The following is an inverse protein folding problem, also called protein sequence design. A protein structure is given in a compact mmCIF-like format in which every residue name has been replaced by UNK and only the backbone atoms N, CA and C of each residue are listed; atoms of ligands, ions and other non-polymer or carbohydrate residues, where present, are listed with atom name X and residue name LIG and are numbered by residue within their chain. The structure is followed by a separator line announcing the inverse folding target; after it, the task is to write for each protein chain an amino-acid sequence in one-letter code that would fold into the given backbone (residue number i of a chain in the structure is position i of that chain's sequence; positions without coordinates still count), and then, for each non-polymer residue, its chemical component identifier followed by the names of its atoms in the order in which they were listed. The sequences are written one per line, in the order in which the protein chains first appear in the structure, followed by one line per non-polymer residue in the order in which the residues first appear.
data_IF_079763586895
#
_entry.id   IF_079763586895
#
_cell.length_a   1.000
_cell.length_b   1.000
_cell.length_c   1.000
_cell.angle_alpha   90.00
_cell.angle_beta   90.00
_cell.angle_gamma   90.00
#
_symmetry.space_group_name_H-M   'P 1'
#
loop_
_entity.id
_entity.type
_entity.pdbx_description
1 polymer ?
#
# COMPACT_ATOMS: atom_id res chain seq x y z
N UNK A 1 9.04 19.32 -2.36
CA UNK A 1 9.33 17.89 -1.40
C UNK A 1 8.47 16.78 -1.51
N UNK A 2 9.02 15.65 -1.39
CA UNK A 2 8.54 14.40 -1.68
C UNK A 2 8.01 13.99 -0.46
N UNK A 3 6.47 13.82 -0.19
CA UNK A 3 6.15 13.96 1.02
C UNK A 3 6.26 12.07 1.22
N UNK A 4 7.24 11.32 2.43
CA UNK A 4 7.35 10.09 2.80
C UNK A 4 6.35 9.47 3.88
N UNK A 5 5.63 8.51 3.87
CA UNK A 5 4.41 8.07 5.04
C UNK A 5 5.66 6.73 5.76
N UNK A 6 5.72 7.08 6.60
CA UNK A 6 5.97 5.81 7.84
C UNK A 6 5.33 4.69 7.74
N UNK A 7 5.85 2.98 7.51
CA UNK A 7 5.10 1.89 6.73
C UNK A 7 5.11 1.32 7.91
N UNK A 8 3.95 0.67 8.49
CA UNK A 8 4.20 -0.80 9.32
C UNK A 8 4.52 -1.82 8.67
N UNK A 9 5.49 -2.18 9.17
CA UNK A 9 5.79 -4.50 8.26
C UNK A 9 4.47 -4.74 8.24
N UNK A 10 4.48 -5.73 6.85
CA UNK A 10 3.21 -5.77 6.12
C UNK A 10 3.23 -7.15 7.15
N UNK A 11 1.88 -7.99 7.36
CA UNK A 11 1.58 -9.35 8.20
C UNK A 11 2.05 -10.27 7.16
N UNK A 12 2.40 -9.91 5.25
CA UNK A 12 2.11 -10.52 4.47
C UNK A 12 3.74 -11.04 4.08
N UNK A 13 4.49 -10.69 5.21
CA UNK A 13 5.79 -10.83 4.87
C UNK A 13 6.31 -12.70 4.50
N UNK A 14 5.36 -13.26 5.33
CA UNK A 14 5.28 -14.96 5.49
C UNK A 14 4.55 -15.47 4.12
N UNK A 15 4.54 -15.25 3.04
CA UNK A 15 4.46 -16.03 1.73
C UNK A 15 4.49 -17.33 1.68
N UNK A 16 2.89 -18.43 1.77
CA UNK A 16 3.25 -20.10 1.45
C UNK A 16 3.96 -20.78 0.29
N UNK A 17 5.14 -20.88 0.36
CA UNK A 17 6.18 -21.34 -0.61
C UNK A 17 7.23 -20.29 -1.31
N UNK A 18 7.17 -19.24 -0.43
CA UNK A 18 8.49 -18.27 -0.89
C UNK A 18 8.90 -18.41 0.41
N UNK A 19 10.16 -18.66 0.69
CA UNK A 19 10.76 -18.84 1.78
C UNK A 19 10.76 -17.06 2.32
N UNK A 20 11.27 -16.73 3.25
CA UNK A 20 11.05 -15.47 4.00
C UNK A 20 12.15 -14.48 4.28
N UNK A 21 13.42 -15.38 3.43
CA UNK A 21 14.63 -14.87 3.21
C UNK A 21 14.61 -14.23 1.80
N UNK A 22 13.32 -14.45 1.01
CA UNK A 22 13.40 -13.24 -0.18
C UNK A 22 12.20 -12.23 -0.01
N UNK A 23 11.99 -12.64 0.96
CA UNK A 23 11.20 -10.99 1.35
C UNK A 23 11.28 -10.47 2.55
N UNK A 24 11.86 -8.89 2.05
CA UNK A 24 12.15 -7.71 2.97
C UNK A 24 10.88 -6.41 3.13
N UNK A 25 10.42 -6.11 4.41
CA UNK A 25 9.46 -5.44 4.53
C UNK A 25 10.63 -3.50 4.34
N UNK A 26 9.46 -2.76 3.70
CA UNK A 26 10.07 -1.49 3.69
C UNK A 26 9.28 -0.21 4.79
N UNK A 27 10.55 0.67 5.11
CA UNK A 27 10.17 0.96 6.19
C UNK A 27 9.36 2.47 5.79
N UNK A 28 9.92 2.65 4.50
CA UNK A 28 9.00 4.39 4.17
C UNK A 28 8.37 4.15 2.62
N UNK A 29 7.64 4.48 1.85
CA UNK A 29 7.56 4.88 0.93
C UNK A 29 6.27 6.40 0.69
N UNK A 30 6.27 6.72 -0.47
CA UNK A 30 5.48 7.84 -1.09
C UNK A 30 3.84 7.30 -0.59
N UNK A 31 2.72 7.85 -0.34
CA UNK A 31 1.53 7.93 0.17
C UNK A 31 0.47 7.18 -1.21
N UNK A 32 0.90 7.16 -2.09
CA UNK A 32 0.14 6.63 -3.43
C UNK A 32 0.74 5.78 -4.19
N UNK A 33 -0.24 4.72 -4.99
CA UNK A 33 0.14 4.07 -5.76
C UNK A 33 -0.79 3.74 -6.89
N UNK A 34 -0.74 4.03 -7.88
CA UNK A 34 -1.39 3.73 -9.46
C UNK A 34 -0.94 2.53 -10.66
N UNK A 35 -1.92 2.13 -10.81
CA UNK A 35 -1.73 1.22 -12.14
C UNK A 35 -1.58 2.07 -13.66
N UNK A 36 -0.61 1.37 -14.49
CA UNK A 36 -0.46 2.50 -15.32
C UNK A 36 -1.73 2.26 -16.67
N UNK A 37 -2.53 1.42 -16.21
CA UNK A 37 -3.76 0.98 -17.11
C UNK A 37 -4.96 1.00 -16.09
N UNK A 38 -4.74 1.59 -14.71
CA UNK A 38 -5.64 1.92 -13.74
C UNK A 38 -6.24 3.26 -13.72
N UNK A 39 -7.63 3.05 -13.25
CA UNK A 39 -8.56 4.31 -13.17
C UNK A 39 -8.14 4.90 -12.07
N UNK A 40 -7.99 4.02 -10.70
CA UNK A 40 -7.99 4.99 -9.31
C UNK A 40 -6.43 4.88 -9.11
N UNK A 41 -6.74 5.73 -7.69
CA UNK A 41 -5.36 6.25 -7.15
C UNK A 41 -5.55 5.56 -6.06
N UNK A 42 -4.90 4.78 -5.11
CA UNK A 42 -4.90 4.18 -3.79
C UNK A 42 -3.79 4.37 -3.19
N UNK A 43 -4.41 4.34 -1.94
CA UNK A 43 -2.86 4.09 -0.76
C UNK A 43 -2.60 3.08 -0.42
N UNK A 44 -1.00 3.51 -0.24
CA UNK A 44 0.41 2.74 0.21
C UNK A 44 -0.11 2.40 1.95
N UNK A 45 -0.45 1.01 1.82
CA UNK A 45 0.02 0.26 3.08
C UNK A 45 0.72 -0.14 3.69
N UNK A 46 1.65 -1.58 2.83
CA UNK A 46 2.77 -1.87 3.23
C UNK A 46 3.12 -2.00 2.20
N UNK A 47 4.77 -2.35 2.16
CA UNK A 47 5.45 -2.72 1.24
C UNK A 47 6.12 -3.92 1.30
N UNK A 48 6.58 -4.62 0.69
CA UNK A 48 7.59 -5.78 0.35
C UNK A 48 7.94 -6.00 -0.45
N UNK A 49 9.24 -6.09 -0.16
CA UNK A 49 10.44 -6.20 -1.61
C UNK A 49 10.71 -8.04 -1.95
N UNK A 50 10.27 -8.13 -2.83
CA UNK A 50 10.56 -9.60 -3.37
C UNK A 50 11.50 -9.90 -4.09
N UNK A 51 12.35 -10.83 -3.72
CA UNK A 51 13.87 -11.27 -4.38
C UNK A 51 13.78 -12.30 -4.45
N UNK A 52 13.95 -13.41 -6.14
CA UNK A 52 13.87 -14.85 -6.12
C UNK A 52 14.82 -14.91 -7.64
N UNK A 53 15.94 -15.52 -7.59
CA UNK A 53 16.24 -15.59 -8.87
C UNK A 53 16.81 -14.62 -9.74
N UNK A 54 17.44 -13.75 -9.05
CA UNK A 54 17.91 -12.43 -9.75
C UNK A 54 17.02 -11.83 -10.43
N UNK A 55 15.76 -11.85 -9.75
CA UNK A 55 14.23 -10.66 -10.40
C UNK A 55 13.85 -10.05 -9.15
N UNK A 56 14.02 -9.01 -8.70
CA UNK A 56 13.07 -8.17 -8.04
C UNK A 56 11.91 -7.20 -7.84
N UNK A 57 11.10 -7.18 -7.38
CA UNK A 57 9.58 -6.22 -7.41
C UNK A 57 9.41 -5.91 -5.91
N UNK A 58 8.48 -4.86 -6.02
CA UNK A 58 8.29 -4.61 -4.63
C UNK A 58 6.43 -5.13 -4.86
N UNK A 59 6.25 -5.59 -3.81
CA UNK A 59 4.62 -5.99 -3.72
C UNK A 59 4.32 -5.11 -2.79
N UNK A 60 3.25 -3.95 -3.21
CA UNK A 60 2.93 -3.02 -2.47
C UNK A 60 1.15 -3.10 -2.25
N UNK A 61 1.02 -2.94 -1.33
CA UNK A 61 -0.31 -3.75 -0.38
C UNK A 61 -0.95 -2.34 -0.02
N UNK A 62 -2.22 -2.33 -0.29
CA UNK A 62 -3.07 -0.70 -0.72
C UNK A 62 -3.88 -1.00 0.56
N UNK A 63 -4.74 0.26 1.04
CA UNK A 63 -5.99 -0.08 2.42
C UNK A 63 -6.85 -0.94 2.10
N UNK A 64 -7.32 -0.29 0.59
CA UNK A 64 -8.26 -1.80 -0.09
C UNK A 64 -8.30 -2.90 -0.13
N UNK A 65 -7.10 -3.40 0.11
CA UNK A 65 -6.56 -4.48 0.12
C UNK A 65 -5.71 -5.12 -1.05
N UNK A 66 -6.36 -4.33 -2.22
CA UNK A 66 -5.28 -4.25 -3.18
C UNK A 66 -3.83 -4.81 -3.33
N UNK A 67 -3.40 -5.43 -4.26
CA UNK A 67 -1.78 -5.25 -3.99
C UNK A 67 -0.95 -5.35 -5.33
N UNK A 68 -0.31 -4.46 -5.45
CA UNK A 68 -0.09 -3.77 -6.72
C UNK A 68 1.72 -4.62 -7.14
N UNK A 69 2.20 -4.97 -8.45
CA UNK A 69 4.04 -4.79 -8.21
C UNK A 69 4.06 -3.93 -9.04
N UNK A 70 5.61 -3.29 -8.59
CA UNK A 70 5.99 -2.07 -8.73
C UNK A 70 7.58 -2.64 -9.28
N UNK A 71 8.13 -2.08 -10.20
CA UNK A 71 9.15 -2.25 -10.63
C UNK A 71 9.08 -3.89 -11.01
N UNK A 72 10.90 -4.71 -11.59
CA UNK A 72 11.03 -5.50 -11.71
C UNK A 72 10.68 -5.85 -13.25
N UNK A 73 11.68 -6.54 -14.30
CA UNK A 73 11.22 -6.95 -15.92
C UNK A 73 10.15 -7.40 -16.00
N UNK A 74 8.89 -6.67 -16.80
CA UNK A 74 7.65 -7.23 -17.20
C UNK A 74 6.64 -7.27 -15.94
N UNK A 75 6.96 -7.58 -14.59
CA UNK A 75 5.70 -7.26 -13.53
C UNK A 75 5.29 -6.38 -13.23
N UNK A 76 5.90 -5.21 -13.10
CA UNK A 76 5.96 -3.64 -12.77
C UNK A 76 4.67 -3.16 -13.36
N UNK A 77 3.63 -3.21 -12.73
CA UNK A 77 2.21 -2.28 -13.35
C UNK A 77 1.98 -1.07 -12.52
N UNK A 78 2.36 -1.28 -10.97
CA UNK A 78 2.38 0.42 -10.00
C UNK A 78 3.54 0.94 -10.58
N UNK A 79 2.84 2.23 -10.43
CA UNK A 79 3.78 3.73 -10.11
C UNK A 79 3.85 4.24 -8.46
N UNK A 80 4.67 4.39 -7.57
CA UNK A 80 4.97 5.13 -6.85
C UNK A 80 4.51 6.23 -6.96
N UNK A 81 3.44 7.17 -5.58
CA UNK A 81 3.64 8.70 -6.10
C UNK A 81 3.44 9.65 -4.92
N UNK A 82 3.99 10.64 -4.85
CA UNK A 82 4.14 11.50 -3.50
C UNK A 82 2.57 12.09 -3.63
N UNK A 83 2.26 12.29 -4.86
CA UNK A 83 0.78 12.98 -5.22
C UNK A 83 -0.08 12.34 -6.10
N UNK A 84 -1.40 12.23 -5.46
CA UNK A 84 -2.60 11.29 -6.69
C UNK A 84 -2.24 12.46 -8.34
N UNK A 85 -2.48 11.75 -9.48
CA UNK A 85 -2.93 11.80 -10.55
C UNK A 85 -4.19 12.79 -10.61
N UNK A 86 -3.42 14.01 -11.64
CA UNK A 86 -4.95 14.93 -11.60
C UNK A 86 -6.32 14.57 -11.94
N UNK A 87 -5.93 13.42 -12.85
CA UNK A 87 -7.37 13.08 -13.75
C UNK A 87 -8.01 11.33 -13.10
N UNK A 88 -6.88 11.27 -11.33
CA UNK A 88 -7.32 9.26 -11.22
C UNK A 88 -8.11 10.09 -9.99
N UNK A 89 -9.75 9.34 -10.09
CA UNK A 89 -10.27 9.85 -8.54
C UNK A 89 -9.32 8.88 -7.38
N UNK A 90 -9.79 9.10 -6.12
CA UNK A 90 -8.89 8.12 -5.07
C UNK A 90 -9.80 6.87 -5.23
N UNK A 91 -9.28 6.11 -4.82
CA UNK A 91 -10.28 4.63 -4.53
C UNK A 91 -10.93 5.35 -2.64
N UNK A 92 -12.06 5.07 -2.44
CA UNK A 92 -12.51 5.06 -1.76
C UNK A 92 -12.40 4.66 -0.51
N UNK A 93 -12.33 2.70 -0.47
CA UNK A 93 -12.04 2.24 0.25
C UNK A 93 -10.85 2.40 0.64
N UNK A 94 -9.72 2.83 -0.22
CA UNK A 94 -8.63 3.57 0.88
C UNK A 94 -9.29 4.58 1.79
N UNK A 95 -9.57 5.80 1.30
CA UNK A 95 -9.71 6.84 1.94
C UNK A 95 -10.52 6.47 3.20
N UNK A 96 -11.06 5.59 2.96
CA UNK A 96 -12.39 5.10 4.50
C UNK A 96 -11.52 4.36 5.33
N UNK A 97 -10.98 3.67 4.76
CA UNK A 97 -9.89 3.02 5.83
C UNK A 97 -8.85 3.45 6.51
N UNK A 98 -8.26 4.75 5.64
CA UNK A 98 -7.11 5.37 6.16
C UNK A 98 -7.80 6.32 7.72
N UNK A 99 -8.78 6.70 7.03
CA UNK A 99 -9.21 7.75 8.00
C UNK A 99 -10.32 7.21 9.07
N UNK A 100 -10.51 5.85 8.96
CA UNK A 100 -11.22 4.64 10.57
C UNK A 100 -9.68 4.26 11.19
N UNK A 101 -8.50 4.32 10.21
CA UNK A 101 -7.21 4.15 10.89
C UNK A 101 -6.74 5.37 11.52
N UNK A 102 -7.40 6.47 11.71
CA UNK A 102 -7.11 8.39 12.16
C UNK A 102 -5.63 8.03 11.70
N UNK A 103 -4.88 7.98 10.22
CA UNK A 103 -3.78 8.72 9.77
C UNK A 103 -4.51 9.52 9.59
N UNK A 104 -5.54 9.99 8.86
CA UNK A 104 -6.03 11.52 8.30
C UNK A 104 -7.42 11.58 8.19
N UNK A 105 -7.75 12.72 8.61
CA UNK A 105 -8.26 13.73 8.85
C UNK A 105 -9.02 13.57 10.19
N UNK A 106 -10.31 14.07 10.17
CA UNK A 106 -11.22 13.96 11.25
C UNK A 106 -11.75 12.24 10.84
N UNK A 107 -11.69 11.38 12.47
CA UNK A 107 -11.94 10.27 12.40
C UNK A 107 -13.35 10.24 12.17
N UNK A 108 -14.37 10.87 10.85
CA UNK A 108 -15.54 10.61 11.39
C UNK A 108 -16.43 10.35 9.59
N UNK A 109 -17.27 9.51 9.52
CA UNK A 109 -18.42 9.55 8.27
C UNK A 109 -19.62 9.40 9.41
N UNK A 110 -20.16 10.45 8.04
CA UNK A 110 -21.54 10.58 8.35
C UNK A 110 -22.18 11.26 10.41
N UNK A 111 -21.70 11.88 10.94
CA UNK A 111 -21.78 12.30 12.22
C UNK A 111 -21.01 11.10 13.41
N UNK A 112 -20.28 10.32 12.42
CA UNK A 112 -20.24 9.28 13.60
C UNK A 112 -18.49 8.94 13.35
N UNK A 113 -17.67 8.67 14.76
CA UNK A 113 -16.71 8.23 15.09
C UNK A 113 -16.22 7.13 14.36
N UNK A 114 -15.05 6.92 13.26
CA UNK A 114 -14.94 5.90 13.03
C UNK A 114 -13.08 5.26 13.66
N UNK A 115 -13.30 3.71 14.15
CA UNK A 115 -12.42 3.34 14.56
C UNK A 115 -11.41 2.26 13.84
N UNK A 116 -10.81 2.32 13.40
CA UNK A 116 -10.08 1.04 12.71
C UNK A 116 -9.67 -0.27 13.88
N UNK A 117 -10.20 -1.52 14.39
CA UNK A 117 -9.43 -2.09 14.59
C UNK A 117 -8.38 -2.73 14.18
N UNK A 118 -7.12 -3.01 14.26
CA UNK A 118 -6.05 -3.38 13.64
C UNK A 118 -6.39 -4.91 14.01
N UNK A 119 -6.13 -5.54 13.28
CA UNK A 119 -6.48 -7.20 13.87
C UNK A 119 -5.35 -7.42 14.46
N UNK A 120 -5.10 -7.67 16.01
CA UNK A 120 -4.10 -8.08 16.82
C UNK A 120 -3.44 -9.53 16.27
N UNK A 121 -2.87 -9.52 16.05
CA UNK A 121 -1.88 -10.79 16.07
C UNK A 121 -1.78 -11.83 16.87
N UNK A 122 -2.64 -13.07 16.39
CA UNK A 122 -2.44 -14.14 17.59
C UNK A 122 -1.60 -15.12 16.81
#
# INVERSE_FOLDING_TARGET
MTTMIDLTPSRYMKRKGFGSENCKAIKKSVPFVEARRGEYTHRVRHVTLISFRNKSHFAVHCWCGMTMCVGGTGKGTGVLLDSPSSNRPMCATCEGRVIGAGLLGSREISGRQVMYRASEVV
#
